data_IF_920727000873
#
_entry.id   IF_920727000873
#
_cell.length_a   1.000
_cell.length_b   1.000
_cell.length_c   1.000
_cell.angle_alpha   90.00
_cell.angle_beta   90.00
_cell.angle_gamma   90.00
#
_symmetry.space_group_name_H-M   'P 1'
#
loop_
_entity.id
_entity.type
_entity.pdbx_description
1 polymer ?
#
# COMPACT_ATOMS: atom_id res chain seq x y z
N UNK A 1 1.32 -25.69 7.15
CA UNK A 1 0.53 -24.40 6.58
C UNK A 1 0.31 -24.32 8.16
N UNK A 2 0.88 -23.01 8.55
CA UNK A 2 0.57 -22.75 9.95
C UNK A 2 -1.13 -21.67 9.41
N UNK A 3 -2.27 -22.00 9.69
CA UNK A 3 -3.28 -21.39 9.26
C UNK A 3 -2.78 -20.13 10.40
N UNK A 4 -2.25 -18.78 9.85
CA UNK A 4 -1.92 -17.39 10.29
C UNK A 4 -3.37 -17.30 10.36
N UNK A 5 -3.67 -16.45 11.75
CA UNK A 5 -5.26 -15.96 11.82
C UNK A 5 -5.21 -14.48 11.05
N UNK A 6 -6.35 -14.60 10.42
CA UNK A 6 -6.62 -13.48 9.40
C UNK A 6 -6.50 -12.17 10.46
N UNK A 7 -5.47 -11.40 9.52
CA UNK A 7 -6.38 -9.50 10.54
C UNK A 7 -6.94 -9.13 10.09
N UNK A 8 -7.74 -8.02 11.26
CA UNK A 8 -8.87 -7.35 10.85
C UNK A 8 -8.56 -5.91 10.12
N UNK A 9 -9.20 -5.24 9.22
CA UNK A 9 -8.99 -3.79 9.21
C UNK A 9 -10.09 -3.04 10.10
N UNK A 10 -9.65 -2.00 10.70
CA UNK A 10 -9.98 -1.12 11.64
C UNK A 10 -11.69 -0.72 11.39
N UNK A 11 -11.69 -0.83 10.42
CA UNK A 11 -13.02 -0.49 9.99
C UNK A 11 -14.18 -2.77 9.60
N UNK A 12 -13.27 -3.07 9.71
CA UNK A 12 -14.32 -4.73 9.82
C UNK A 12 -16.00 -4.84 10.35
N UNK A 13 -16.23 -3.74 11.17
CA UNK A 13 -17.69 -4.29 12.03
C UNK A 13 -18.82 -3.48 11.13
N UNK A 14 -17.75 -2.26 10.82
CA UNK A 14 -18.61 -1.46 9.93
C UNK A 14 -19.12 -2.04 8.48
N UNK A 15 -18.16 -2.54 7.72
CA UNK A 15 -18.22 -3.62 7.00
C UNK A 15 -18.93 -4.64 6.93
N UNK A 16 -19.18 -5.87 8.32
CA UNK A 16 -19.80 -6.51 8.05
C UNK A 16 -21.73 -5.98 8.41
N UNK A 17 -21.54 -5.00 9.37
CA UNK A 17 -22.62 -4.04 9.47
C UNK A 17 -23.61 -3.41 8.01
N UNK A 18 -22.88 -3.44 7.45
CA UNK A 18 -23.26 -2.72 5.83
C UNK A 18 -23.13 -4.07 4.67
N UNK A 19 -23.37 -5.32 5.20
CA UNK A 19 -23.37 -6.66 4.67
C UNK A 19 -22.32 -7.14 3.74
N UNK A 20 -21.23 -6.46 4.09
CA UNK A 20 -20.00 -6.79 2.99
C UNK A 20 -19.78 -8.02 3.26
N UNK A 21 -19.72 -8.84 1.37
CA UNK A 21 -18.70 -9.90 1.83
C UNK A 21 -17.23 -10.37 2.18
N UNK A 22 -17.16 -10.47 3.73
CA UNK A 22 -16.02 -10.51 4.07
C UNK A 22 -15.00 -11.90 3.35
N UNK A 23 -13.57 -12.04 2.99
CA UNK A 23 -12.79 -12.73 2.45
C UNK A 23 -11.48 -12.71 3.14
N UNK A 24 -10.80 -13.89 3.08
CA UNK A 24 -9.53 -13.83 3.11
C UNK A 24 -8.35 -12.61 2.11
N UNK A 25 -7.96 -11.91 2.37
CA UNK A 25 -6.97 -11.10 1.16
C UNK A 25 -5.54 -10.78 1.61
N UNK A 26 -4.68 -11.21 1.07
CA UNK A 26 -3.25 -10.70 1.45
C UNK A 26 -3.09 -10.90 2.96
N UNK A 27 -3.59 -11.79 4.25
CA UNK A 27 -3.84 -12.07 5.46
C UNK A 27 -4.25 -11.46 6.00
N UNK A 28 -5.69 -10.34 5.44
CA UNK A 28 -6.41 -9.86 6.33
C UNK A 28 -7.93 -10.20 5.82
N UNK A 29 -8.51 -9.75 7.05
CA UNK A 29 -10.11 -9.73 6.23
C UNK A 29 -10.32 -9.45 5.68
N UNK A 30 -10.97 -8.84 4.72
CA UNK A 30 -11.52 -7.77 3.37
C UNK A 30 -13.06 -8.25 2.81
N UNK A 31 -13.53 -6.57 3.01
CA UNK A 31 -14.77 -6.54 2.50
C UNK A 31 -14.48 -6.76 0.78
N UNK A 32 -15.19 -7.75 -0.19
CA UNK A 32 -14.99 -7.99 -2.03
C UNK A 32 -16.21 -7.12 -2.40
N UNK A 33 -17.46 -7.25 -1.95
CA UNK A 33 -18.61 -6.64 -2.65
C UNK A 33 -19.52 -6.39 -1.24
N UNK A 34 -20.56 -5.24 -1.69
CA UNK A 34 -21.42 -5.09 -0.82
C UNK A 34 -22.73 -5.38 -1.54
N UNK A 35 -23.01 -4.96 -2.82
CA UNK A 35 -23.74 -5.38 -3.54
C UNK A 35 -23.62 -5.96 -4.67
N UNK A 36 -23.40 -5.65 -6.00
CA UNK A 36 -22.45 -6.30 -7.11
C UNK A 36 -21.29 -5.68 -7.60
N UNK A 37 -20.49 -6.46 -7.94
CA UNK A 37 -19.07 -6.27 -8.66
C UNK A 37 -19.27 -5.25 -10.02
N UNK A 38 -20.27 -5.16 -10.79
CA UNK A 38 -20.70 -4.43 -11.87
C UNK A 38 -21.23 -3.05 -11.47
N UNK A 39 -22.08 -3.09 -10.59
CA UNK A 39 -22.60 -1.81 -10.00
C UNK A 39 -21.39 -0.86 -9.10
N UNK A 40 -21.16 -1.35 -8.50
CA UNK A 40 -20.02 -1.02 -7.62
C UNK A 40 -18.67 -0.37 -8.57
N UNK A 41 -18.06 -1.43 -9.54
CA UNK A 41 -17.46 -0.62 -10.71
C UNK A 41 -18.08 0.63 -11.43
N UNK A 42 -19.29 0.67 -11.86
CA UNK A 42 -20.07 1.54 -12.59
C UNK A 42 -20.09 2.72 -11.65
N UNK A 43 -20.37 2.05 -10.78
CA UNK A 43 -20.57 3.31 -9.24
C UNK A 43 -19.46 4.29 -9.50
N UNK A 44 -17.91 4.10 -9.48
CA UNK A 44 -16.95 4.79 -9.44
C UNK A 44 -16.84 5.57 -10.34
N UNK A 45 -17.07 4.68 -11.96
CA UNK A 45 -16.62 5.39 -13.24
C UNK A 45 -17.94 6.36 -13.04
N UNK A 46 -18.82 6.57 -12.80
CA UNK A 46 -20.07 7.57 -13.30
C UNK A 46 -20.48 8.14 -12.02
N UNK A 47 -20.17 8.31 -11.03
CA UNK A 47 -19.90 9.13 -9.11
C UNK A 47 -19.19 8.80 -8.41
N UNK A 48 -19.48 8.45 -7.38
CA UNK A 48 -17.93 8.33 -6.51
C UNK A 48 -18.52 6.81 -5.75
N UNK A 49 -17.43 6.19 -5.52
CA UNK A 49 -16.93 5.16 -4.35
C UNK A 49 -16.03 5.38 -3.27
N UNK A 50 -15.96 4.42 -2.52
CA UNK A 50 -15.17 4.79 -1.55
C UNK A 50 -14.25 2.87 -0.72
N UNK A 51 -13.71 2.91 -0.74
CA UNK A 51 -12.55 1.69 -0.52
C UNK A 51 -12.38 1.66 0.83
N UNK A 52 -11.89 0.73 1.10
CA UNK A 52 -11.25 0.90 2.58
C UNK A 52 -9.82 0.15 1.93
N UNK A 53 -8.59 0.30 2.01
CA UNK A 53 -7.39 0.07 1.54
C UNK A 53 -6.18 0.15 2.70
N UNK A 54 -7.00 0.04 3.97
CA UNK A 54 -6.04 0.36 5.32
C UNK A 54 -5.62 -1.05 5.72
N UNK A 55 -5.42 -1.89 4.65
CA UNK A 55 -4.13 -2.89 4.68
C UNK A 55 -3.25 -2.76 4.19
N UNK A 56 -3.37 -1.80 3.61
CA UNK A 56 -1.78 -1.60 2.64
C UNK A 56 -0.80 -1.34 3.64
N UNK A 57 0.40 -1.72 3.77
CA UNK A 57 1.16 -0.89 4.05
C UNK A 57 2.47 0.38 4.00
N UNK A 58 2.49 0.87 5.24
CA UNK A 58 2.83 2.54 5.31
C UNK A 58 4.07 2.08 6.03
N UNK A 59 5.44 2.83 5.37
CA UNK A 59 6.69 2.78 6.06
C UNK A 59 7.10 4.87 6.37
N UNK A 60 7.24 5.31 7.37
CA UNK A 60 7.61 6.01 7.52
C UNK A 60 9.29 6.50 7.69
N UNK A 61 9.50 7.38 6.30
CA UNK A 61 11.30 7.56 6.61
C UNK A 61 11.58 8.62 7.03
N UNK A 62 12.67 8.53 7.94
CA UNK A 62 12.96 10.13 8.51
C UNK A 62 14.35 10.03 8.58
N UNK A 63 14.78 11.34 7.94
CA UNK A 63 16.67 11.48 8.08
C UNK A 63 17.17 12.24 6.90
N UNK A 64 18.30 12.71 7.21
CA UNK A 64 18.93 13.40 6.25
C UNK A 64 18.86 12.70 5.12
N UNK A 65 19.11 11.41 5.38
CA UNK A 65 19.67 10.60 3.96
C UNK A 65 18.25 9.96 3.38
N UNK A 66 17.28 10.55 3.97
CA UNK A 66 16.25 9.66 3.28
C UNK A 66 15.61 9.57 1.90
N UNK A 67 15.70 10.79 1.08
CA UNK A 67 16.23 10.29 -0.50
C UNK A 67 16.96 9.94 -0.94
N UNK A 68 18.32 9.65 0.06
CA UNK A 68 19.16 8.65 -0.31
C UNK A 68 19.07 7.60 -0.50
N UNK A 69 18.36 7.17 0.29
CA UNK A 69 17.55 5.37 0.44
C UNK A 69 16.75 5.39 -0.69
N UNK A 70 15.81 6.36 -0.35
CA UNK A 70 14.93 6.05 -2.13
C UNK A 70 15.27 5.86 -2.85
N UNK A 71 16.64 7.00 -3.38
CA UNK A 71 17.01 6.52 -4.83
C UNK A 71 17.84 5.29 -4.81
N UNK A 72 18.26 4.77 -3.87
CA UNK A 72 19.06 3.47 -3.49
C UNK A 72 18.22 2.49 -4.26
N UNK A 73 17.11 2.14 -3.40
CA UNK A 73 15.97 1.10 -3.60
C UNK A 73 15.08 1.04 -4.63
N UNK A 74 14.68 2.66 -4.95
CA UNK A 74 13.22 2.85 -6.04
C UNK A 74 14.09 3.20 -7.43
N UNK A 75 13.54 2.61 -8.25
CA UNK A 75 13.44 2.54 -9.85
C UNK A 75 13.18 4.07 -10.40
N UNK A 76 12.39 4.97 -9.74
CA UNK A 76 12.38 6.45 -10.53
C UNK A 76 12.78 7.65 -9.13
N UNK A 77 12.66 8.75 -10.11
CA UNK A 77 14.14 9.54 -9.52
C UNK A 77 12.95 10.55 -8.33
N UNK A 78 13.09 10.11 -7.21
CA UNK A 78 12.60 10.83 -6.41
C UNK A 78 12.93 11.93 -6.29
N UNK A 79 13.96 12.79 -6.45
CA UNK A 79 14.61 14.00 -5.99
C UNK A 79 14.00 14.60 -6.84
N UNK A 80 12.73 14.43 -7.93
CA UNK A 80 11.78 15.50 -8.61
C UNK A 80 10.52 15.79 -8.02
N UNK A 81 9.95 15.10 -6.79
CA UNK A 81 9.11 15.35 -6.04
C UNK A 81 9.21 16.27 -5.16
N UNK A 82 8.74 17.27 -4.65
CA UNK A 82 7.87 18.46 -3.82
C UNK A 82 7.09 18.04 -2.94
N UNK A 83 7.07 18.66 -1.83
CA UNK A 83 6.24 18.61 -0.44
C UNK A 83 5.06 18.41 -0.72
N UNK A 84 4.40 17.43 -0.23
CA UNK A 84 2.84 17.18 -0.63
C UNK A 84 2.75 15.94 -2.02
N UNK A 85 3.62 16.03 -2.83
CA UNK A 85 3.80 15.31 -3.95
C UNK A 85 3.70 14.06 -3.74
N UNK A 86 3.28 13.13 -4.60
CA UNK A 86 3.32 11.42 -4.74
C UNK A 86 3.97 11.09 -5.71
N UNK A 87 4.77 9.92 -6.02
CA UNK A 87 5.33 9.67 -7.24
C UNK A 87 5.23 7.74 -6.96
N UNK A 88 4.86 7.32 -8.21
CA UNK A 88 5.05 6.07 -8.66
C UNK A 88 6.32 5.65 -8.60
N UNK A 89 6.66 3.64 -8.08
CA UNK A 89 8.54 3.70 -8.53
C UNK A 89 7.93 2.15 -8.45
N UNK A 90 8.76 1.07 -9.04
CA UNK A 90 9.16 0.36 -7.95
C UNK A 90 10.47 0.10 -7.28
N UNK A 91 10.39 -1.45 -6.33
CA UNK A 91 11.40 -1.47 -5.47
C UNK A 91 12.24 -2.92 -6.28
N UNK A 92 13.19 -2.65 -7.47
CA UNK A 92 13.93 -3.21 -7.54
C UNK A 92 14.76 -4.09 -6.84
N UNK A 93 15.23 -5.82 -7.50
CA UNK A 93 15.94 -6.94 -6.81
C UNK A 93 17.67 -6.12 -7.31
N UNK A 94 18.33 -6.86 -7.08
CA UNK A 94 19.81 -7.10 -7.32
C UNK A 94 19.90 -7.55 -8.59
N UNK A 95 19.23 -8.54 -9.13
CA UNK A 95 18.99 -8.65 -10.39
C UNK A 95 18.31 -7.83 -11.49
N UNK A 96 18.01 -6.78 -11.28
CA UNK A 96 16.60 -6.57 -12.17
C UNK A 96 15.12 -7.24 -11.90
N UNK A 97 14.70 -8.16 -11.12
CA UNK A 97 13.61 -7.97 -10.96
C UNK A 97 12.98 -7.10 -9.93
N UNK A 98 11.43 -7.15 -10.26
CA UNK A 98 10.87 -6.33 -9.26
C UNK A 98 10.54 -7.43 -7.77
N UNK A 99 10.55 -6.48 -6.35
CA UNK A 99 11.01 -6.85 -5.09
C UNK A 99 8.94 -6.33 -5.36
N UNK A 100 8.41 -5.31 -5.14
CA UNK A 100 7.37 -4.70 -5.54
C UNK A 100 7.21 -3.62 -6.04
N UNK A 101 6.00 -2.79 -6.33
CA UNK A 101 5.59 -1.32 -6.89
C UNK A 101 5.36 -1.05 -5.75
N UNK A 102 5.30 0.08 -5.20
CA UNK A 102 4.66 1.55 -4.27
C UNK A 102 4.96 3.10 -4.61
N UNK A 103 3.86 3.52 -3.82
CA UNK A 103 3.86 4.95 -3.90
C UNK A 103 4.73 5.64 -2.74
N UNK A 104 5.70 6.51 -3.22
CA UNK A 104 6.50 7.43 -2.67
C UNK A 104 5.81 8.82 -2.47
N UNK A 105 5.59 9.28 -1.17
CA UNK A 105 5.16 10.28 -0.65
C UNK A 105 6.02 11.41 -0.10
N UNK A 106 6.23 12.92 -0.32
CA UNK A 106 7.11 13.73 -0.16
C UNK A 106 6.38 14.53 0.79
N UNK A 107 6.52 14.48 2.49
CA UNK A 107 6.25 15.31 3.27
C UNK A 107 6.86 16.72 3.07
N UNK A 108 8.17 16.10 3.47
CA UNK A 108 9.45 17.43 3.14
C UNK A 108 10.41 16.89 3.18
N UNK A 109 12.03 17.86 3.13
CA UNK A 109 12.82 17.15 2.49
C UNK A 109 13.72 16.17 3.33
N UNK A 110 12.81 16.17 4.56
CA UNK A 110 13.93 14.62 5.41
C UNK A 110 12.45 13.97 6.02
N UNK A 111 11.43 13.78 5.00
CA UNK A 111 10.34 12.71 5.67
C UNK A 111 9.29 12.21 4.95
N UNK A 112 9.22 11.22 4.75
CA UNK A 112 8.54 10.81 3.39
C UNK A 112 8.00 9.72 3.96
N UNK A 113 6.92 8.96 2.96
CA UNK A 113 5.67 7.90 3.25
C UNK A 113 6.01 6.63 2.20
N UNK A 114 6.27 5.13 2.44
CA UNK A 114 6.14 4.93 1.14
C UNK A 114 4.86 3.83 1.26
N UNK A 115 4.50 3.95 0.42
CA UNK A 115 2.75 2.77 0.63
C UNK A 115 3.14 1.63 -0.18
N UNK A 116 3.40 0.41 0.13
CA UNK A 116 3.37 -1.08 -0.17
C UNK A 116 2.34 -1.60 0.00
N UNK A 117 2.26 -2.98 -1.26
CA UNK A 117 1.16 -3.59 -0.73
C UNK A 117 1.02 -4.67 0.06
N UNK A 118 0.01 -4.74 0.58
CA UNK A 118 -0.35 -6.00 1.53
C UNK A 118 0.27 -7.11 1.83
N UNK A 119 0.23 -7.56 0.82
CA UNK A 119 1.49 -9.08 0.80
C UNK A 119 2.77 -8.90 1.15
N UNK A 120 3.24 -8.06 0.79
CA UNK A 120 4.51 -7.62 0.81
C UNK A 120 5.18 -6.79 2.12
N UNK A 121 4.93 -6.52 2.94
CA UNK A 121 4.78 -5.80 4.60
C UNK A 121 5.96 -5.86 4.65
N UNK A 122 6.28 -7.49 4.93
CA UNK A 122 7.64 -7.82 5.95
C UNK A 122 8.54 -8.31 4.95
N UNK A 123 8.13 -8.43 3.41
CA UNK A 123 9.32 -8.60 2.56
C UNK A 123 10.05 -7.46 2.34
N UNK A 124 8.89 -5.82 2.21
CA UNK A 124 10.15 -5.12 2.00
C UNK A 124 10.61 -4.20 2.72
N UNK A 125 9.97 -4.54 4.37
CA UNK A 125 10.47 -3.98 5.10
C UNK A 125 12.05 -4.89 5.45
N UNK A 126 11.96 -5.78 5.03
CA UNK A 126 13.01 -6.47 5.42
C UNK A 126 14.32 -6.21 4.20
N UNK A 127 13.71 -5.90 2.61
CA UNK A 127 14.47 -5.61 1.62
C UNK A 127 15.13 -3.83 1.59
N UNK A 128 14.43 -3.29 2.44
CA UNK A 128 15.25 -1.92 2.41
C UNK A 128 15.98 -1.46 3.51
N UNK A 129 15.33 -2.01 4.97
CA UNK A 129 16.48 -2.70 6.02
C UNK A 129 17.99 -3.38 6.30
N UNK A 130 17.96 -3.89 4.61
CA UNK A 130 19.24 -4.74 4.17
C UNK A 130 20.37 -4.12 4.06
#
# INVERSE_FOLDING_TARGET
MEENALQFVHLNDTHVDLGAKMVPFAGFNMPVLYTNLIEEHVCVRNNVGVFDVSHMGEFLLKGEKALDLIQYVCSNDASKLTDGKVQYSCLPNATGGIVDDLLVYRVNAREYYLVVNASNIEKDWNWISS
#
